data_IF_970026477071
#
_entry.id   IF_970026477071
#
_cell.length_a   1.000
_cell.length_b   1.000
_cell.length_c   1.000
_cell.angle_alpha   90.00
_cell.angle_beta   90.00
_cell.angle_gamma   90.00
#
_symmetry.space_group_name_H-M   'P 1'
#
loop_
_entity.id
_entity.type
_entity.pdbx_description
1 polymer ?
#
# COMPACT_ATOMS: atom_id res chain seq x y z
N UNK A 1 20.12 -13.65 25.48
CA UNK A 1 18.49 -14.16 24.92
C UNK A 1 18.21 -12.66 24.08
N UNK A 2 17.29 -13.26 23.03
CA UNK A 2 17.22 -11.94 22.29
C UNK A 2 15.25 -11.84 23.39
N UNK A 3 14.88 -11.12 23.56
CA UNK A 3 13.69 -10.88 23.92
C UNK A 3 12.43 -10.21 23.44
N UNK A 4 11.85 -11.13 22.92
CA UNK A 4 11.08 -11.12 21.82
C UNK A 4 9.60 -10.34 22.06
N UNK A 5 8.96 -10.52 23.46
CA UNK A 5 8.41 -9.59 23.98
C UNK A 5 7.87 -8.46 24.76
N UNK A 6 8.89 -8.07 25.55
CA UNK A 6 9.17 -6.65 25.33
C UNK A 6 9.88 -5.56 24.84
N UNK A 7 10.58 -6.41 24.16
CA UNK A 7 11.20 -5.13 22.89
C UNK A 7 10.42 -4.10 22.30
N UNK A 8 10.45 -3.08 22.61
CA UNK A 8 9.35 -1.86 21.85
C UNK A 8 9.74 -1.62 20.61
N UNK A 9 8.99 -1.65 19.58
CA UNK A 9 8.15 -1.89 18.40
C UNK A 9 9.28 -0.69 17.69
N UNK A 10 9.99 0.79 18.35
CA UNK A 10 10.56 1.66 17.56
C UNK A 10 11.72 1.36 17.72
N UNK A 11 12.76 0.10 18.76
CA UNK A 11 13.89 0.21 18.54
C UNK A 11 14.29 -1.04 17.49
N UNK A 12 13.21 -1.39 16.18
CA UNK A 12 13.45 -2.04 15.11
C UNK A 12 13.81 -1.20 14.11
N UNK A 13 14.88 -1.64 13.19
CA UNK A 13 15.03 -0.58 11.96
C UNK A 13 14.71 -0.55 11.46
N UNK A 14 14.27 0.91 10.62
CA UNK A 14 13.32 1.21 9.89
C UNK A 14 12.02 1.58 10.58
N UNK A 15 11.75 1.11 12.12
CA UNK A 15 10.30 1.81 12.98
C UNK A 15 10.71 2.94 13.55
N UNK A 16 11.36 4.50 13.26
CA UNK A 16 11.80 5.08 14.30
C UNK A 16 9.85 5.43 14.60
N UNK A 17 10.16 6.27 15.44
CA UNK A 17 9.04 7.20 16.51
C UNK A 17 7.68 7.58 15.57
N UNK A 18 7.73 8.27 14.35
CA UNK A 18 6.58 8.41 13.68
C UNK A 18 6.19 6.65 12.94
N UNK A 19 6.59 5.91 12.63
CA UNK A 19 6.05 4.90 12.16
C UNK A 19 5.31 3.99 13.67
N UNK A 20 6.30 3.78 14.86
CA UNK A 20 6.04 3.44 16.17
C UNK A 20 4.80 3.73 16.43
N UNK A 21 4.41 5.53 16.32
CA UNK A 21 3.01 6.41 16.83
C UNK A 21 2.31 5.55 15.68
N UNK A 22 2.10 5.19 14.49
CA UNK A 22 0.89 4.99 13.96
C UNK A 22 0.92 3.25 14.21
N UNK A 23 1.90 2.49 14.60
CA UNK A 23 1.63 1.10 14.26
C UNK A 23 0.68 0.90 15.43
N UNK A 24 1.12 1.88 16.55
CA UNK A 24 0.49 1.34 17.90
C UNK A 24 -1.31 2.10 18.12
N UNK A 25 -1.17 3.21 17.01
CA UNK A 25 -2.87 3.65 16.81
C UNK A 25 -3.40 3.44 16.15
N UNK A 26 -2.92 2.53 15.42
CA UNK A 26 -4.07 1.94 14.21
C UNK A 26 -4.22 0.54 14.28
N UNK A 27 -2.91 -0.01 14.66
CA UNK A 27 -2.79 -2.12 14.43
C UNK A 27 -2.86 -2.41 15.72
N UNK A 28 -2.70 -1.24 16.95
CA UNK A 28 -2.29 -2.20 18.13
C UNK A 28 -1.12 -2.78 18.27
N UNK A 29 0.19 -2.39 18.02
CA UNK A 29 1.60 -3.26 17.93
C UNK A 29 2.53 -2.01 18.52
N UNK A 30 2.66 -2.93 19.93
CA UNK A 30 3.66 -2.19 20.64
C UNK A 30 4.81 -2.78 21.05
N UNK A 31 5.29 -4.42 20.52
CA UNK A 31 6.01 -5.16 21.28
C UNK A 31 6.29 -5.95 19.37
N UNK A 32 7.91 -5.84 19.71
CA UNK A 32 8.33 -7.17 18.39
C UNK A 32 7.28 -8.64 18.15
N UNK A 33 6.62 -8.79 19.24
CA UNK A 33 5.81 -10.42 19.59
C UNK A 33 4.83 -9.75 19.07
N UNK A 34 3.99 -8.82 19.39
CA UNK A 34 2.93 -8.21 18.63
C UNK A 34 3.20 -7.81 16.78
N UNK A 35 4.03 -7.15 16.29
CA UNK A 35 4.75 -7.64 15.07
C UNK A 35 4.44 -9.04 14.38
N UNK A 36 5.19 -9.90 15.08
CA UNK A 36 5.13 -11.48 14.64
C UNK A 36 3.95 -12.07 14.08
N UNK A 37 3.20 -11.58 15.12
CA UNK A 37 1.70 -12.38 15.36
C UNK A 37 1.05 -11.69 14.40
N UNK A 38 1.31 -10.28 13.88
CA UNK A 38 0.44 -9.31 12.83
C UNK A 38 0.33 -10.19 11.84
N UNK A 39 -0.75 -11.05 11.24
CA UNK A 39 -0.76 -11.48 9.94
C UNK A 39 -1.26 -10.45 9.10
N UNK A 40 -0.79 -10.41 7.81
CA UNK A 40 -1.78 -9.88 6.96
C UNK A 40 -3.00 -10.46 6.09
N UNK A 41 -4.25 -9.95 6.07
CA UNK A 41 -5.85 -10.28 5.80
C UNK A 41 -5.66 -10.73 4.43
N UNK A 42 -5.06 -10.35 3.57
CA UNK A 42 -5.07 -10.73 2.05
C UNK A 42 -3.39 -10.35 1.78
N UNK A 43 -3.49 -11.64 0.62
CA UNK A 43 -1.73 -11.43 -0.13
C UNK A 43 -2.41 -11.37 -1.61
N UNK A 44 -1.77 -10.04 -1.76
CA UNK A 44 -1.86 -9.69 -3.05
C UNK A 44 -0.79 -9.96 -4.30
N UNK A 45 -0.78 -10.62 -4.95
CA UNK A 45 0.54 -11.23 -5.80
C UNK A 45 0.30 -10.06 -7.08
N UNK A 46 1.89 -9.39 -6.62
CA UNK A 46 1.68 -8.09 -7.66
C UNK A 46 3.88 -8.60 -8.72
N UNK A 47 3.54 -9.75 -8.99
CA UNK A 47 4.59 -10.52 -9.60
C UNK A 47 4.76 -10.01 -11.21
N UNK A 48 3.13 -10.06 -11.47
CA UNK A 48 2.44 -9.93 -13.40
C UNK A 48 2.09 -8.89 -13.14
N UNK A 49 2.72 -8.04 -14.34
CA UNK A 49 2.26 -6.55 -15.12
C UNK A 49 1.45 -7.18 -16.42
N UNK A 50 0.05 -6.93 -16.55
CA UNK A 50 -0.99 -7.82 -17.26
C UNK A 50 -1.09 -6.38 -18.52
N UNK A 51 -1.27 -7.02 -19.67
CA UNK A 51 -0.95 -6.00 -21.01
C UNK A 51 -2.98 -5.96 -21.07
N UNK A 52 -3.79 -4.53 -21.44
CA UNK A 52 -4.52 -4.22 -22.04
C UNK A 52 -5.47 -5.30 -22.08
N UNK A 53 -4.86 -5.80 -23.12
CA UNK A 53 -5.23 -7.26 -23.93
C UNK A 53 -5.67 -8.54 -23.34
N UNK A 54 -5.18 -8.43 -22.38
CA UNK A 54 -4.88 -10.02 -21.18
C UNK A 54 -6.26 -9.80 -20.20
N UNK A 55 -7.08 -8.55 -20.12
CA UNK A 55 -7.58 -8.47 -18.77
C UNK A 55 -9.20 -8.81 -19.42
N UNK A 56 -9.71 -9.97 -18.19
CA UNK A 56 -11.36 -10.56 -18.19
C UNK A 56 -11.62 -10.06 -17.16
N UNK A 57 -12.97 -9.64 -17.19
CA UNK A 57 -13.59 -8.89 -16.13
C UNK A 57 -13.84 -10.11 -14.88
N UNK A 58 -13.20 -11.12 -14.83
CA UNK A 58 -13.59 -12.10 -13.62
C UNK A 58 -12.35 -11.73 -12.64
N UNK A 59 -11.59 -10.91 -13.24
CA UNK A 59 -10.15 -10.91 -12.64
C UNK A 59 -10.35 -9.27 -11.54
N UNK A 60 -9.93 -9.25 -10.09
CA UNK A 60 -10.80 -8.58 -9.09
C UNK A 60 -9.27 -7.50 -8.82
N UNK A 61 -8.06 -8.04 -8.89
CA UNK A 61 -6.94 -6.99 -8.82
C UNK A 61 -5.80 -7.38 -10.08
N UNK A 62 -5.80 -6.51 -10.81
CA UNK A 62 -5.30 -5.95 -12.36
C UNK A 62 -3.90 -5.30 -12.15
N UNK A 63 -2.51 -5.27 -12.64
CA UNK A 63 -1.72 -4.40 -12.33
C UNK A 63 -1.27 -4.25 -13.77
N UNK A 64 -1.61 -2.86 -14.27
CA UNK A 64 -1.47 -2.10 -15.38
C UNK A 64 0.00 -1.95 -15.78
N UNK A 65 0.77 -1.16 -16.71
CA UNK A 65 1.91 -0.58 -17.38
C UNK A 65 1.42 0.25 -18.75
N UNK A 66 1.31 1.93 -18.41
CA UNK A 66 1.28 2.18 -19.64
C UNK A 66 1.64 3.97 -19.25
N UNK A 67 1.57 4.48 -20.46
CA UNK A 67 2.34 5.94 -20.57
C UNK A 67 1.23 7.00 -20.32
N UNK A 68 1.01 8.24 -19.33
CA UNK A 68 0.36 9.00 -19.60
C UNK A 68 0.97 9.97 -20.51
N UNK A 69 -0.70 9.97 -21.71
CA UNK A 69 0.09 10.92 -22.69
C UNK A 69 -0.84 12.22 -22.39
N UNK A 70 -1.86 12.20 -21.43
CA UNK A 70 -2.65 13.79 -21.71
C UNK A 70 -3.38 13.37 -20.36
N UNK A 71 -3.58 14.89 -19.85
CA UNK A 71 -4.11 15.31 -18.63
C UNK A 71 -4.84 16.64 -18.76
N UNK A 72 -6.01 16.65 -18.13
CA UNK A 72 -6.99 17.81 -18.47
C UNK A 72 -7.47 17.67 -16.65
N UNK A 73 -7.51 18.93 -16.84
CA UNK A 73 -8.03 19.19 -15.64
C UNK A 73 -10.18 19.84 -15.81
N UNK A 74 -10.88 18.67 -15.33
CA UNK A 74 -12.15 18.70 -15.33
C UNK A 74 -12.63 19.16 -14.32
N UNK A 75 -13.58 20.39 -14.57
CA UNK A 75 -14.17 21.14 -13.39
C UNK A 75 -13.66 22.81 -12.89
N UNK A 76 -14.49 23.53 -12.20
CA UNK A 76 -14.42 24.98 -11.79
C UNK A 76 -14.37 24.82 -10.52
N UNK A 77 -13.26 25.60 -9.62
CA UNK A 77 -13.24 26.01 -8.52
C UNK A 77 -12.92 25.02 -7.11
N UNK A 78 -13.31 24.74 -6.33
CA UNK A 78 -12.60 23.32 -5.34
C UNK A 78 -12.56 21.87 -5.77
N UNK A 79 -13.66 21.69 -6.93
CA UNK A 79 -13.65 20.39 -7.80
C UNK A 79 -13.28 20.60 -8.96
N UNK A 80 -12.13 19.93 -9.15
CA UNK A 80 -11.25 19.38 -9.88
C UNK A 80 -10.88 18.11 -9.96
N UNK A 81 -11.52 17.68 -11.11
CA UNK A 81 -10.92 16.42 -11.14
C UNK A 81 -10.18 16.09 -12.64
N UNK A 82 -8.49 15.47 -12.26
CA UNK A 82 -7.82 15.44 -12.80
C UNK A 82 -8.25 13.96 -14.24
N UNK A 83 -9.00 14.32 -15.19
CA UNK A 83 -9.10 13.38 -16.22
C UNK A 83 -7.91 12.99 -16.64
N UNK A 84 -7.38 11.31 -16.77
CA UNK A 84 -5.93 11.00 -17.43
C UNK A 84 -6.32 10.20 -18.27
N UNK A 85 -6.26 10.37 -19.66
CA UNK A 85 -5.75 9.19 -20.78
C UNK A 85 -4.56 8.51 -20.81
N UNK A 86 -4.59 7.57 -20.66
CA UNK A 86 -3.36 6.36 -21.08
C UNK A 86 -3.57 5.54 -22.06
N UNK A 87 -2.42 5.67 -23.09
CA UNK A 87 -2.52 4.51 -23.93
C UNK A 87 -1.20 3.14 -23.44
N UNK A 88 -1.30 2.12 -23.67
CA UNK A 88 -0.25 1.49 -23.63
C UNK A 88 1.11 1.40 -24.95
#
# INVERSE_FOLDING_TARGET
MFDLTTRNIQFLSGVGPQRAAVLNKELKIYSLYDMLHYFPYKYIDRSHIYRISEIDDNMPYLQLKGQIQQFELFGEGRIKILHVSAFQ
#
